data_IF_490651172603
#
_entry.id   IF_490651172603
#
_cell.length_a   1.000
_cell.length_b   1.000
_cell.length_c   1.000
_cell.angle_alpha   90.00
_cell.angle_beta   90.00
_cell.angle_gamma   90.00
#
_symmetry.space_group_name_H-M   'P 1'
#
loop_
_entity.id
_entity.type
_entity.pdbx_description
1 polymer ?
2 water ?
#
# COMPACT_ATOMS: atom_id res chain seq x y z
N UNK A 26 4.56 -6.66 8.01
CA UNK A 26 3.83 -7.99 7.95
C UNK A 26 4.11 -8.79 6.68
N UNK A 27 4.49 -8.11 5.59
CA UNK A 27 4.84 -8.74 4.30
C UNK A 27 6.08 -9.61 4.45
N UNK A 28 5.99 -10.85 3.93
CA UNK A 28 7.03 -11.93 4.02
C UNK A 28 6.80 -12.87 5.23
N UNK A 29 5.89 -12.45 6.11
CA UNK A 29 5.64 -13.18 7.34
C UNK A 29 4.28 -13.87 7.21
N UNK A 30 4.06 -14.88 8.05
CA UNK A 30 2.77 -15.54 8.07
C UNK A 30 1.70 -14.55 8.54
N UNK A 31 0.53 -14.64 7.92
CA UNK A 31 -0.58 -13.76 8.26
C UNK A 31 -1.07 -14.09 9.67
N UNK A 32 -1.50 -13.08 10.42
CA UNK A 32 -2.18 -13.29 11.69
C UNK A 32 -3.49 -14.02 11.41
N UNK A 33 -3.63 -15.22 11.96
CA UNK A 33 -4.84 -15.98 11.77
C UNK A 33 -5.90 -15.44 12.72
N UNK A 34 -7.14 -15.40 12.23
CA UNK A 34 -8.24 -14.97 13.07
C UNK A 34 -9.42 -15.85 12.84
N UNK A 35 -10.32 -15.86 13.82
CA UNK A 35 -11.61 -16.53 13.73
C UNK A 35 -12.60 -15.45 14.15
N UNK A 36 -13.55 -15.14 13.28
CA UNK A 36 -14.44 -14.02 13.57
C UNK A 36 -15.81 -14.29 12.97
N UNK A 37 -16.82 -13.54 13.38
CA UNK A 37 -18.13 -13.62 12.74
C UNK A 37 -18.10 -12.87 11.41
N UNK A 38 -18.83 -13.40 10.43
CA UNK A 38 -18.99 -12.72 9.15
C UNK A 38 -20.41 -12.77 8.67
N UNK A 39 -20.74 -11.86 7.77
CA UNK A 39 -22.04 -11.84 7.16
C UNK A 39 -21.78 -12.19 5.72
N UNK A 40 -22.27 -13.34 5.26
CA UNK A 40 -21.94 -13.77 3.87
C UNK A 40 -22.86 -13.25 2.76
N UNK A 41 -22.62 -13.71 1.53
CA UNK A 41 -23.38 -13.17 0.39
C UNK A 41 -24.84 -13.53 0.43
N UNK A 42 -25.22 -14.53 1.23
CA UNK A 42 -26.62 -14.90 1.37
C UNK A 42 -27.19 -14.29 2.65
N UNK A 43 -26.45 -13.35 3.23
CA UNK A 43 -26.84 -12.71 4.48
C UNK A 43 -27.06 -13.66 5.63
N UNK A 44 -26.21 -14.68 5.71
CA UNK A 44 -26.17 -15.59 6.84
C UNK A 44 -24.95 -15.21 7.67
N UNK A 45 -25.08 -15.32 8.99
CA UNK A 45 -23.96 -15.06 9.90
C UNK A 45 -23.18 -16.35 10.02
N UNK A 46 -21.89 -16.29 9.69
CA UNK A 46 -21.03 -17.48 9.58
C UNK A 46 -19.72 -17.30 10.33
N UNK A 47 -18.97 -18.40 10.49
CA UNK A 47 -17.65 -18.33 11.09
C UNK A 47 -16.64 -18.18 9.98
N UNK A 48 -15.76 -17.21 10.13
CA UNK A 48 -14.73 -16.90 9.15
C UNK A 48 -13.41 -17.21 9.84
N UNK A 49 -12.76 -18.26 9.35
CA UNK A 49 -11.50 -18.76 9.90
C UNK A 49 -10.46 -18.59 8.78
N UNK A 50 -9.54 -17.64 8.95
CA UNK A 50 -8.61 -17.32 7.87
C UNK A 50 -7.77 -18.54 7.49
N UNK A 51 -7.40 -19.32 8.49
CA UNK A 51 -6.54 -20.49 8.23
C UNK A 51 -7.23 -21.55 7.36
N UNK A 52 -8.56 -21.51 7.28
CA UNK A 52 -9.30 -22.42 6.42
C UNK A 52 -9.00 -22.28 4.93
N UNK A 53 -8.48 -21.13 4.51
CA UNK A 53 -8.14 -20.90 3.11
C UNK A 53 -6.74 -21.40 2.72
N UNK A 54 -5.93 -21.76 3.71
CA UNK A 54 -4.56 -22.22 3.40
C UNK A 54 -4.63 -23.48 2.54
N UNK A 55 -3.83 -23.50 1.47
CA UNK A 55 -3.81 -24.59 0.51
C UNK A 55 -5.00 -24.57 -0.43
N UNK A 56 -5.89 -23.59 -0.26
CA UNK A 56 -7.15 -23.54 -1.04
C UNK A 56 -7.26 -22.30 -1.93
N UNK A 57 -7.12 -21.13 -1.33
CA UNK A 57 -7.35 -19.88 -2.07
C UNK A 57 -6.42 -18.80 -1.56
N UNK A 58 -6.15 -17.79 -2.40
CA UNK A 58 -5.58 -16.53 -1.93
C UNK A 58 -6.68 -15.75 -1.20
N UNK A 59 -6.30 -14.84 -0.32
CA UNK A 59 -7.29 -13.98 0.31
C UNK A 59 -6.89 -12.54 0.13
N UNK A 60 -7.89 -11.67 0.00
CA UNK A 60 -7.66 -10.23 -0.02
C UNK A 60 -8.43 -9.65 1.14
N UNK A 61 -7.71 -9.09 2.10
CA UNK A 61 -8.35 -8.52 3.31
C UNK A 61 -8.51 -7.04 3.07
N UNK A 62 -9.76 -6.59 3.02
CA UNK A 62 -10.04 -5.20 2.72
C UNK A 62 -10.56 -4.54 4.00
N UNK A 63 -9.68 -3.88 4.77
CA UNK A 63 -10.12 -3.15 5.98
C UNK A 63 -10.71 -1.79 5.62
N UNK A 64 -11.71 -1.34 6.40
CA UNK A 64 -12.28 -0.01 6.09
C UNK A 64 -12.94 0.59 7.34
N UNK A 65 -13.04 1.92 7.40
CA UNK A 65 -13.84 2.61 8.41
C UNK A 65 -15.32 2.70 8.03
N UNK A 66 -16.22 2.49 9.00
CA UNK A 66 -17.65 2.80 8.80
C UNK A 66 -18.02 4.11 9.49
N UNK A 67 -17.02 4.71 10.11
CA UNK A 67 -17.11 6.01 10.79
C UNK A 67 -17.76 7.01 9.83
N UNK A 68 -18.76 7.77 10.29
CA UNK A 68 -19.46 8.69 9.40
C UNK A 68 -18.51 9.64 8.65
N UNK A 69 -17.51 10.18 9.33
CA UNK A 69 -16.62 11.16 8.72
C UNK A 69 -15.91 10.62 7.50
N UNK A 70 -15.54 9.34 7.55
CA UNK A 70 -14.71 8.76 6.48
C UNK A 70 -15.34 7.65 5.66
N UNK A 71 -16.60 7.32 5.91
CA UNK A 71 -17.20 6.16 5.21
C UNK A 71 -17.23 6.38 3.67
N UNK A 72 -16.87 5.35 2.92
CA UNK A 72 -16.76 5.42 1.46
C UNK A 72 -17.46 4.21 0.84
N UNK A 73 -18.78 4.31 0.67
CA UNK A 73 -19.52 3.17 0.12
C UNK A 73 -19.09 2.84 -1.30
N UNK A 74 -18.70 3.86 -2.09
CA UNK A 74 -18.44 3.60 -3.50
C UNK A 74 -17.28 2.59 -3.68
N UNK A 75 -16.29 2.61 -2.79
CA UNK A 75 -15.19 1.64 -2.98
C UNK A 75 -15.66 0.21 -2.80
N UNK A 76 -16.51 -0.05 -1.80
CA UNK A 76 -17.10 -1.40 -1.60
C UNK A 76 -17.96 -1.81 -2.79
N UNK A 77 -18.78 -0.88 -3.28
CA UNK A 77 -19.57 -1.12 -4.47
C UNK A 77 -18.70 -1.51 -5.66
N UNK A 78 -17.60 -0.79 -5.85
CA UNK A 78 -16.72 -1.12 -6.98
C UNK A 78 -16.03 -2.47 -6.87
N UNK A 79 -15.61 -2.83 -5.66
CA UNK A 79 -15.00 -4.14 -5.47
C UNK A 79 -16.04 -5.24 -5.77
N UNK A 80 -17.25 -5.04 -5.28
CA UNK A 80 -18.33 -5.98 -5.57
C UNK A 80 -18.62 -6.17 -7.08
N UNK A 81 -18.53 -5.08 -7.82
CA UNK A 81 -18.75 -5.11 -9.28
C UNK A 81 -17.71 -6.00 -9.96
N UNK A 82 -16.57 -6.19 -9.30
CA UNK A 82 -15.47 -6.99 -9.84
C UNK A 82 -15.35 -8.35 -9.19
N UNK A 83 -16.40 -8.79 -8.51
CA UNK A 83 -16.28 -10.01 -7.74
C UNK A 83 -15.96 -11.23 -8.63
N UNK A 84 -16.48 -11.26 -9.88
CA UNK A 84 -16.10 -12.37 -10.81
C UNK A 84 -14.61 -12.43 -11.16
N UNK A 85 -13.94 -11.27 -11.18
CA UNK A 85 -12.48 -11.23 -11.31
C UNK A 85 -11.75 -11.84 -10.13
N UNK A 86 -12.21 -11.52 -8.92
CA UNK A 86 -11.63 -12.16 -7.71
C UNK A 86 -11.86 -13.66 -7.79
N UNK A 87 -13.08 -14.08 -8.10
CA UNK A 87 -13.40 -15.52 -8.22
C UNK A 87 -12.54 -16.23 -9.27
N UNK A 88 -12.40 -15.58 -10.42
CA UNK A 88 -11.57 -16.14 -11.50
C UNK A 88 -10.09 -16.30 -11.11
N UNK A 89 -9.63 -15.49 -10.17
CA UNK A 89 -8.24 -15.53 -9.72
C UNK A 89 -8.07 -16.40 -8.47
N UNK A 90 -9.15 -17.04 -8.05
CA UNK A 90 -9.16 -17.88 -6.83
C UNK A 90 -8.79 -17.10 -5.57
N UNK A 91 -9.37 -15.91 -5.45
CA UNK A 91 -9.14 -15.02 -4.31
C UNK A 91 -10.43 -14.89 -3.51
N UNK A 92 -10.36 -15.12 -2.21
CA UNK A 92 -11.52 -14.85 -1.32
C UNK A 92 -11.38 -13.39 -0.88
N UNK A 93 -12.37 -12.56 -1.21
CA UNK A 93 -12.36 -11.18 -0.75
C UNK A 93 -13.07 -11.07 0.58
N UNK A 94 -12.43 -10.44 1.57
CA UNK A 94 -13.07 -10.30 2.90
C UNK A 94 -13.02 -8.83 3.30
N UNK A 95 -14.19 -8.23 3.48
CA UNK A 95 -14.24 -6.85 4.00
C UNK A 95 -14.17 -6.96 5.51
N UNK A 96 -13.36 -6.13 6.16
CA UNK A 96 -13.24 -6.15 7.62
C UNK A 96 -13.42 -4.74 8.22
N UNK A 97 -14.33 -4.59 9.17
CA UNK A 97 -14.38 -3.34 9.94
C UNK A 97 -14.68 -3.66 11.39
N UNK A 98 -14.55 -2.66 12.25
CA UNK A 98 -14.76 -2.89 13.69
C UNK A 98 -16.25 -3.00 14.10
N UNK A 99 -17.15 -2.89 13.13
CA UNK A 99 -18.57 -2.72 13.43
C UNK A 99 -19.34 -4.02 13.54
N UNK A 100 -20.52 -3.97 14.14
CA UNK A 100 -21.31 -5.21 14.35
C UNK A 100 -21.89 -5.82 13.07
N UNK A 101 -22.30 -7.08 13.14
CA UNK A 101 -22.99 -7.72 12.04
C UNK A 101 -24.25 -6.91 11.66
N UNK A 102 -24.91 -6.33 12.66
CA UNK A 102 -26.14 -5.54 12.39
C UNK A 102 -25.78 -4.38 11.48
N UNK A 103 -24.70 -3.69 11.84
CA UNK A 103 -24.25 -2.54 11.04
C UNK A 103 -24.01 -2.94 9.60
N UNK A 104 -23.37 -4.08 9.37
CA UNK A 104 -23.09 -4.53 8.02
C UNK A 104 -24.36 -4.88 7.29
N UNK A 105 -25.27 -5.59 7.97
CA UNK A 105 -26.55 -5.87 7.30
C UNK A 105 -27.33 -4.59 6.96
N UNK A 106 -27.35 -3.65 7.90
CA UNK A 106 -27.98 -2.37 7.67
C UNK A 106 -27.37 -1.62 6.48
N UNK A 107 -26.06 -1.70 6.38
CA UNK A 107 -25.38 -1.01 5.27
C UNK A 107 -25.74 -1.66 3.92
N UNK A 108 -25.84 -3.00 3.89
CA UNK A 108 -26.20 -3.73 2.69
C UNK A 108 -27.65 -3.40 2.27
N UNK A 109 -28.50 -3.20 3.24
CA UNK A 109 -29.92 -2.96 2.95
C UNK A 109 -30.24 -1.49 2.61
N UNK A 110 -29.33 -0.60 2.95
CA UNK A 110 -29.53 0.84 2.79
C UNK A 110 -29.48 1.19 1.30
N UNK A 111 -30.39 2.06 0.83
CA UNK A 111 -30.36 2.38 -0.60
C UNK A 111 -29.03 3.06 -0.94
N UNK A 112 -28.55 2.86 -2.16
CA UNK A 112 -27.29 3.45 -2.61
C UNK A 112 -27.32 5.00 -2.48
N UNK A 113 -28.45 5.62 -2.82
CA UNK A 113 -28.51 7.07 -2.78
C UNK A 113 -28.46 7.68 -1.36
N UNK A 114 -28.60 6.81 -0.35
CA UNK A 114 -28.52 7.19 1.05
C UNK A 114 -27.22 6.73 1.74
N UNK A 115 -26.29 6.20 0.93
CA UNK A 115 -24.98 5.80 1.41
C UNK A 115 -24.81 4.30 1.63
N UNK A 116 -25.74 3.50 1.11
CA UNK A 116 -25.65 2.04 1.23
C UNK A 116 -24.70 1.39 0.24
N UNK A 117 -24.47 0.08 0.41
CA UNK A 117 -23.57 -0.66 -0.49
C UNK A 117 -24.28 -1.73 -1.32
N UNK A 118 -25.56 -1.97 -1.00
CA UNK A 118 -26.32 -3.03 -1.68
C UNK A 118 -25.94 -4.41 -1.18
N UNK A 119 -26.59 -5.44 -1.73
CA UNK A 119 -26.31 -6.82 -1.26
C UNK A 119 -25.09 -7.42 -1.93
N UNK A 120 -23.94 -7.00 -1.44
CA UNK A 120 -22.64 -7.39 -2.00
C UNK A 120 -22.44 -8.90 -1.89
N UNK A 121 -21.67 -9.43 -2.85
CA UNK A 121 -21.46 -10.88 -2.99
C UNK A 121 -20.14 -11.37 -2.42
N UNK A 122 -19.71 -10.76 -1.33
CA UNK A 122 -18.57 -11.26 -0.59
C UNK A 122 -18.80 -11.04 0.89
N UNK A 123 -18.01 -11.71 1.71
CA UNK A 123 -18.20 -11.69 3.15
C UNK A 123 -17.69 -10.43 3.84
N UNK A 124 -18.49 -9.93 4.76
CA UNK A 124 -18.12 -8.78 5.60
C UNK A 124 -17.89 -9.29 7.00
N UNK A 125 -16.68 -9.10 7.49
CA UNK A 125 -16.26 -9.63 8.77
C UNK A 125 -16.37 -8.56 9.85
N UNK A 126 -16.87 -8.96 11.03
CA UNK A 126 -17.02 -8.04 12.14
C UNK A 126 -15.86 -8.17 13.11
N UNK A 127 -15.03 -7.13 13.20
CA UNK A 127 -13.85 -7.13 14.09
C UNK A 127 -14.22 -6.38 15.38
N UNK A 128 -15.26 -6.87 16.06
CA UNK A 128 -15.85 -6.18 17.21
C UNK A 128 -14.85 -5.86 18.30
N UNK A 129 -14.01 -6.84 18.63
CA UNK A 129 -13.07 -6.64 19.73
C UNK A 129 -11.79 -5.94 19.28
N UNK A 130 -11.70 -5.61 17.99
CA UNK A 130 -10.58 -4.85 17.41
C UNK A 130 -9.28 -5.64 17.27
N UNK A 131 -9.31 -6.91 17.65
CA UNK A 131 -8.08 -7.68 17.64
C UNK A 131 -7.48 -7.85 16.24
N UNK A 132 -8.33 -7.96 15.23
CA UNK A 132 -7.81 -8.21 13.87
C UNK A 132 -7.11 -6.93 13.40
N UNK A 133 -7.80 -5.80 13.52
CA UNK A 133 -7.22 -4.52 13.09
C UNK A 133 -5.92 -4.25 13.86
N UNK A 134 -5.93 -4.52 15.18
CA UNK A 134 -4.73 -4.34 16.02
C UNK A 134 -3.55 -5.12 15.44
N UNK A 135 -3.80 -6.40 15.19
CA UNK A 135 -2.73 -7.31 14.76
C UNK A 135 -2.24 -7.09 13.34
N UNK A 136 -3.08 -6.49 12.50
CA UNK A 136 -2.69 -6.06 11.17
C UNK A 136 -2.13 -4.61 11.15
N UNK A 137 -1.99 -4.01 12.32
CA UNK A 137 -1.45 -2.62 12.45
C UNK A 137 -2.25 -1.58 11.70
N UNK A 138 -3.56 -1.73 11.70
CA UNK A 138 -4.42 -0.78 11.00
C UNK A 138 -5.51 -0.20 11.89
N UNK A 139 -5.35 -0.30 13.22
CA UNK A 139 -6.34 0.27 14.12
C UNK A 139 -5.96 1.73 14.41
N UNK A 140 -6.92 2.63 14.20
CA UNK A 140 -6.71 4.06 14.39
C UNK A 140 -7.36 4.49 15.69
N UNK A 141 -6.60 5.17 16.55
CA UNK A 141 -7.13 5.78 17.80
C UNK A 141 -7.90 4.80 18.66
N UNK A 142 -7.45 3.54 18.67
CA UNK A 142 -8.15 2.42 19.28
C UNK A 142 -9.65 2.45 19.01
N UNK A 143 -10.05 2.89 17.82
CA UNK A 143 -11.44 3.16 17.49
C UNK A 143 -11.95 2.43 16.23
N UNK A 144 -11.31 2.69 15.08
CA UNK A 144 -11.76 2.07 13.83
C UNK A 144 -10.58 1.70 12.93
N UNK A 145 -10.85 0.93 11.89
CA UNK A 145 -9.80 0.47 11.01
C UNK A 145 -9.47 1.50 9.96
N UNK A 146 -8.18 1.63 9.68
CA UNK A 146 -7.72 2.42 8.54
C UNK A 146 -8.00 1.66 7.24
N UNK A 147 -7.76 2.33 6.10
CA UNK A 147 -7.97 1.71 4.78
C UNK A 147 -6.80 0.83 4.41
N UNK A 148 -6.66 -0.27 5.13
CA UNK A 148 -5.61 -1.25 4.86
C UNK A 148 -6.08 -2.33 3.91
N UNK A 149 -5.15 -2.87 3.14
CA UNK A 149 -5.45 -4.00 2.25
C UNK A 149 -4.26 -4.92 2.28
N UNK A 150 -4.55 -6.23 2.40
CA UNK A 150 -3.50 -7.22 2.43
C UNK A 150 -3.83 -8.33 1.46
N UNK A 151 -2.81 -8.86 0.79
CA UNK A 151 -3.04 -10.06 0.00
C UNK A 151 -2.28 -11.18 0.70
N UNK A 152 -2.96 -12.31 0.89
CA UNK A 152 -2.40 -13.49 1.55
C UNK A 152 -2.42 -14.64 0.54
N UNK A 153 -1.29 -15.36 0.42
CA UNK A 153 -1.20 -16.41 -0.58
C UNK A 153 -1.68 -17.76 -0.04
N UNK A 154 -1.55 -18.82 -0.84
CA UNK A 154 -2.17 -20.11 -0.49
C UNK A 154 -1.39 -20.85 0.61
N UNK A 155 -0.20 -20.33 0.94
CA UNK A 155 0.56 -20.79 2.09
C UNK A 155 0.31 -19.99 3.36
N UNK A 156 -0.51 -18.95 3.27
CA UNK A 156 -0.80 -18.13 4.44
C UNK A 156 0.23 -17.03 4.69
N UNK A 157 1.04 -16.73 3.68
CA UNK A 157 2.03 -15.66 3.78
C UNK A 157 1.46 -14.33 3.26
N UNK A 158 1.80 -13.23 3.94
CA UNK A 158 1.40 -11.89 3.46
C UNK A 158 2.32 -11.48 2.31
N UNK A 159 1.71 -11.20 1.16
CA UNK A 159 2.41 -10.90 -0.07
C UNK A 159 2.28 -9.45 -0.52
N UNK A 160 1.42 -8.67 0.14
CA UNK A 160 1.28 -7.28 -0.24
C UNK A 160 0.54 -6.58 0.86
N UNK A 161 0.90 -5.34 1.12
CA UNK A 161 0.25 -4.57 2.17
C UNK A 161 0.17 -3.13 1.66
N UNK A 162 -1.02 -2.52 1.78
CA UNK A 162 -1.21 -1.10 1.38
C UNK A 162 -2.08 -0.46 2.45
N UNK A 163 -1.79 0.80 2.80
CA UNK A 163 -2.69 1.55 3.67
C UNK A 163 -2.86 2.91 2.98
N UNK A 164 -4.08 3.16 2.51
CA UNK A 164 -4.44 4.39 1.81
C UNK A 164 -4.74 5.48 2.83
N UNK A 165 -4.66 6.75 2.41
CA UNK A 165 -5.08 7.87 3.22
C UNK A 165 -6.58 7.66 3.57
N UNK A 166 -7.00 7.98 4.78
CA UNK A 166 -8.41 7.77 5.17
C UNK A 166 -9.43 8.38 4.17
N UNK A 167 -9.21 9.61 3.68
CA UNK A 167 -10.21 10.13 2.71
C UNK A 167 -10.21 9.57 1.30
N UNK A 168 -9.35 8.60 1.00
CA UNK A 168 -9.12 8.18 -0.38
C UNK A 168 -9.49 6.72 -0.60
N UNK A 169 -10.51 6.47 -1.42
CA UNK A 169 -10.94 5.06 -1.69
C UNK A 169 -9.91 4.29 -2.49
N UNK A 170 -9.94 2.96 -2.42
CA UNK A 170 -8.98 2.17 -3.19
C UNK A 170 -9.47 1.91 -4.61
N UNK A 171 -8.51 1.68 -5.51
CA UNK A 171 -8.80 1.42 -6.90
C UNK A 171 -8.77 -0.11 -7.16
N UNK A 172 -9.93 -0.69 -7.38
CA UNK A 172 -10.01 -2.14 -7.57
C UNK A 172 -9.20 -2.66 -8.76
N UNK A 173 -9.09 -1.88 -9.84
CA UNK A 173 -8.33 -2.37 -11.00
C UNK A 173 -6.85 -2.54 -10.63
N UNK A 174 -6.34 -1.60 -9.82
CA UNK A 174 -4.96 -1.64 -9.31
C UNK A 174 -4.75 -2.87 -8.43
N UNK A 175 -5.77 -3.17 -7.58
CA UNK A 175 -5.65 -4.32 -6.70
C UNK A 175 -5.58 -5.61 -7.55
N UNK A 176 -6.40 -5.66 -8.59
CA UNK A 176 -6.45 -6.83 -9.44
C UNK A 176 -5.15 -7.01 -10.19
N UNK A 177 -4.54 -5.91 -10.64
CA UNK A 177 -3.20 -5.99 -11.27
C UNK A 177 -2.16 -6.53 -10.28
N UNK A 178 -2.22 -6.06 -9.03
CA UNK A 178 -1.31 -6.57 -7.97
C UNK A 178 -1.47 -8.05 -7.75
N UNK A 179 -2.73 -8.50 -7.67
CA UNK A 179 -2.97 -9.92 -7.50
C UNK A 179 -2.39 -10.72 -8.69
N UNK A 180 -2.66 -10.26 -9.91
CA UNK A 180 -2.07 -10.87 -11.14
C UNK A 180 -0.53 -11.01 -11.05
N UNK A 181 0.12 -9.97 -10.58
CA UNK A 181 1.59 -10.02 -10.41
C UNK A 181 2.03 -11.06 -9.40
N UNK A 182 1.28 -11.22 -8.30
CA UNK A 182 1.62 -12.19 -7.26
C UNK A 182 1.42 -13.61 -7.81
N UNK A 183 0.31 -13.81 -8.51
CA UNK A 183 0.03 -15.12 -9.08
C UNK A 183 1.13 -15.50 -10.12
N UNK A 184 1.56 -14.51 -10.91
CA UNK A 184 2.61 -14.70 -11.93
C UNK A 184 3.94 -15.13 -11.28
N UNK A 185 4.31 -14.48 -10.17
CA UNK A 185 5.48 -14.91 -9.35
C UNK A 185 5.33 -16.34 -8.85
N UNK A 186 4.12 -16.70 -8.40
CA UNK A 186 3.91 -18.04 -7.85
C UNK A 186 4.03 -19.09 -8.95
N UNK A 187 3.62 -18.75 -10.16
CA UNK A 187 3.63 -19.74 -11.22
C UNK A 187 4.94 -19.76 -12.03
N UNK A 188 5.66 -18.63 -12.06
CA UNK A 188 6.86 -18.48 -12.91
C UNK A 188 8.19 -18.34 -12.16
N UNK A 189 8.14 -17.80 -10.94
CA UNK A 189 9.34 -17.49 -10.16
C UNK A 189 10.19 -16.33 -10.65
N UNK A 190 9.66 -15.50 -11.56
CA UNK A 190 10.42 -14.36 -12.07
C UNK A 190 10.53 -13.18 -11.12
N UNK A 191 11.74 -12.66 -10.97
CA UNK A 191 11.99 -11.45 -10.22
C UNK A 191 12.00 -10.25 -11.16
N UNK A 192 11.18 -9.26 -10.85
CA UNK A 192 11.24 -8.00 -11.59
C UNK A 192 11.00 -8.26 -13.10
N UNK A 193 9.84 -8.87 -13.46
CA UNK A 193 9.58 -9.37 -14.82
C UNK A 193 9.75 -8.30 -15.92
N UNK B 26 1.69 3.46 10.69
CA UNK B 26 2.50 4.65 10.25
C UNK B 26 1.66 5.75 9.59
N UNK B 27 0.69 5.35 8.76
CA UNK B 27 -0.21 6.29 8.06
C UNK B 27 -1.03 7.06 9.10
N UNK B 28 -1.14 8.38 8.88
CA UNK B 28 -1.73 9.38 9.81
C UNK B 28 -0.79 9.87 10.92
N UNK B 29 0.36 9.23 11.07
CA UNK B 29 1.29 9.63 12.11
C UNK B 29 2.42 10.45 11.47
N UNK B 30 3.17 11.15 12.33
CA UNK B 30 4.32 11.95 11.88
C UNK B 30 5.45 11.04 11.41
N UNK B 31 5.98 11.34 10.24
CA UNK B 31 7.00 10.51 9.62
C UNK B 31 8.31 10.57 10.43
N UNK B 32 9.02 9.45 10.48
CA UNK B 32 10.33 9.38 11.08
C UNK B 32 11.28 10.31 10.34
N UNK B 33 11.83 11.27 11.09
CA UNK B 33 12.68 12.30 10.53
C UNK B 33 14.14 11.86 10.55
N UNK B 34 14.59 11.26 9.46
CA UNK B 34 15.96 10.74 9.44
C UNK B 34 16.97 11.79 9.01
N UNK B 35 18.23 11.52 9.32
CA UNK B 35 19.35 12.24 8.73
C UNK B 35 20.34 11.16 8.23
N UNK B 36 20.72 11.28 6.96
CA UNK B 36 21.57 10.25 6.36
C UNK B 36 22.33 10.91 5.23
N UNK B 37 23.41 10.30 4.80
CA UNK B 37 24.08 10.78 3.59
C UNK B 37 23.33 10.32 2.37
N UNK B 38 23.31 11.18 1.36
CA UNK B 38 22.70 10.82 0.10
C UNK B 38 23.61 11.22 -1.04
N UNK B 39 23.35 10.65 -2.21
CA UNK B 39 24.10 10.95 -3.40
C UNK B 39 23.09 11.65 -4.32
N UNK B 40 23.29 12.93 -4.61
CA UNK B 40 22.28 13.65 -5.42
C UNK B 40 22.42 13.51 -6.95
N UNK B 41 21.59 14.26 -7.70
CA UNK B 41 21.52 14.10 -9.15
C UNK B 41 22.81 14.55 -9.82
N UNK B 42 23.62 15.30 -9.10
CA UNK B 42 24.91 15.75 -9.61
C UNK B 42 26.06 14.94 -9.03
N UNK B 43 25.70 13.81 -8.43
CA UNK B 43 26.65 12.92 -7.75
C UNK B 43 27.52 13.61 -6.72
N UNK B 44 26.91 14.54 -6.00
CA UNK B 44 27.46 15.16 -4.82
C UNK B 44 26.91 14.45 -3.59
N UNK B 45 27.77 14.27 -2.60
CA UNK B 45 27.35 13.66 -1.33
C UNK B 45 26.74 14.77 -0.48
N UNK B 46 25.50 14.57 -0.06
CA UNK B 46 24.77 15.57 0.71
C UNK B 46 24.21 14.97 1.99
N UNK B 47 23.89 15.85 2.94
CA UNK B 47 23.14 15.38 4.10
C UNK B 47 21.66 15.52 3.81
N UNK B 48 20.92 14.42 3.87
CA UNK B 48 19.50 14.42 3.56
C UNK B 48 18.75 14.37 4.87
N UNK B 49 17.92 15.39 5.08
CA UNK B 49 17.20 15.59 6.32
C UNK B 49 15.74 15.70 5.93
N UNK B 50 14.90 14.76 6.38
CA UNK B 50 13.51 14.74 5.94
C UNK B 50 12.82 16.05 6.32
N UNK B 51 13.19 16.58 7.49
CA UNK B 51 12.50 17.76 8.00
C UNK B 51 12.74 18.98 7.16
N UNK B 52 13.77 18.95 6.31
CA UNK B 52 14.02 20.08 5.41
C UNK B 52 12.92 20.33 4.38
N UNK B 53 12.11 19.31 4.11
CA UNK B 53 11.06 19.44 3.09
C UNK B 53 9.75 19.94 3.67
N UNK B 54 9.66 20.02 4.99
CA UNK B 54 8.44 20.48 5.65
C UNK B 54 8.08 21.87 5.20
N UNK B 55 6.81 22.06 4.90
CA UNK B 55 6.29 23.32 4.42
C UNK B 55 6.78 23.65 3.04
N UNK B 56 7.53 22.74 2.42
CA UNK B 56 8.09 23.01 1.09
C UNK B 56 7.61 22.05 0.00
N UNK B 57 7.71 20.75 0.26
CA UNK B 57 7.54 19.72 -0.75
C UNK B 57 6.93 18.46 -0.11
N UNK B 58 6.18 17.71 -0.91
CA UNK B 58 5.83 16.32 -0.58
C UNK B 58 7.07 15.48 -0.78
N UNK B 59 7.15 14.33 -0.12
CA UNK B 59 8.24 13.37 -0.38
C UNK B 59 7.66 12.03 -0.76
N UNK B 60 8.34 11.32 -1.65
CA UNK B 60 8.00 9.94 -1.95
C UNK B 60 9.25 9.13 -1.57
N UNK B 61 9.14 8.29 -0.54
CA UNK B 61 10.27 7.45 -0.12
C UNK B 61 10.15 6.12 -0.83
N UNK B 62 11.16 5.73 -1.58
CA UNK B 62 11.13 4.49 -2.34
C UNK B 62 12.23 3.58 -1.79
N UNK B 63 11.85 2.59 -0.99
CA UNK B 63 12.85 1.65 -0.41
C UNK B 63 13.03 0.46 -1.34
N UNK B 64 14.26 -0.08 -1.37
CA UNK B 64 14.51 -1.26 -2.24
C UNK B 64 15.74 -1.99 -1.74
N UNK B 65 15.85 -3.30 -2.11
CA UNK B 65 17.03 -4.13 -1.87
C UNK B 65 18.03 -4.06 -3.03
N UNK B 66 19.32 -4.20 -2.69
CA UNK B 66 20.39 -4.31 -3.69
C UNK B 66 21.07 -5.69 -3.74
N UNK B 67 20.56 -6.66 -3.01
CA UNK B 67 21.14 -8.03 -3.12
C UNK B 67 20.85 -8.60 -4.51
N UNK B 68 21.72 -9.46 -5.01
CA UNK B 68 21.51 -9.97 -6.38
C UNK B 68 20.19 -10.71 -6.58
N UNK B 69 19.70 -11.38 -5.55
CA UNK B 69 18.44 -12.12 -5.70
C UNK B 69 17.30 -11.19 -6.07
N UNK B 70 17.20 -10.05 -5.38
CA UNK B 70 16.00 -9.19 -5.51
C UNK B 70 16.19 -7.81 -6.16
N UNK B 71 17.42 -7.47 -6.55
CA UNK B 71 17.65 -6.15 -7.14
C UNK B 71 16.85 -5.95 -8.45
N UNK B 72 16.29 -4.75 -8.60
CA UNK B 72 15.36 -4.43 -9.70
C UNK B 72 15.69 -3.04 -10.28
N UNK B 73 16.69 -2.99 -11.17
CA UNK B 73 17.07 -1.70 -11.73
C UNK B 73 15.94 -1.12 -12.58
N UNK B 74 15.15 -1.99 -13.20
CA UNK B 74 14.11 -1.53 -14.14
C UNK B 74 13.14 -0.53 -13.47
N UNK B 75 12.79 -0.76 -12.20
CA UNK B 75 11.81 0.14 -11.58
C UNK B 75 12.41 1.52 -11.37
N UNK B 76 13.69 1.57 -10.99
CA UNK B 76 14.37 2.83 -10.80
C UNK B 76 14.48 3.58 -12.12
N UNK B 77 14.81 2.83 -13.17
CA UNK B 77 14.91 3.43 -14.50
C UNK B 77 13.57 4.07 -14.90
N UNK B 78 12.49 3.37 -14.59
CA UNK B 78 11.12 3.85 -14.92
C UNK B 78 10.72 5.08 -14.10
N UNK B 79 11.02 5.08 -12.79
CA UNK B 79 10.80 6.28 -11.98
C UNK B 79 11.58 7.45 -12.52
N UNK B 80 12.84 7.22 -12.90
CA UNK B 80 13.65 8.29 -13.45
C UNK B 80 13.11 8.85 -14.77
N UNK B 81 12.61 7.97 -15.62
CA UNK B 81 11.96 8.39 -16.88
C UNK B 81 10.86 9.42 -16.62
N UNK B 82 10.12 9.21 -15.52
CA UNK B 82 9.01 10.09 -15.14
C UNK B 82 9.35 11.12 -14.06
N UNK B 83 10.64 11.42 -13.89
CA UNK B 83 11.03 12.27 -12.78
C UNK B 83 10.38 13.66 -12.87
N UNK B 84 10.20 14.18 -14.09
CA UNK B 84 9.60 15.51 -14.21
C UNK B 84 8.13 15.54 -13.77
N UNK B 85 7.45 14.40 -13.87
CA UNK B 85 6.07 14.29 -13.31
C UNK B 85 6.06 14.44 -11.78
N UNK B 86 7.05 13.87 -11.10
CA UNK B 86 7.22 14.15 -9.66
C UNK B 86 7.51 15.62 -9.41
N UNK B 87 8.44 16.20 -10.19
CA UNK B 87 8.75 17.62 -10.06
C UNK B 87 7.52 18.52 -10.28
N UNK B 88 6.70 18.20 -11.27
CA UNK B 88 5.50 18.98 -11.59
C UNK B 88 4.51 18.98 -10.42
N UNK B 89 4.53 17.90 -9.65
CA UNK B 89 3.66 17.76 -8.49
C UNK B 89 4.29 18.22 -7.15
N UNK B 90 5.49 18.83 -7.22
CA UNK B 90 6.19 19.32 -6.05
C UNK B 90 6.50 18.15 -5.08
N UNK B 91 6.97 17.03 -5.64
CA UNK B 91 7.32 15.85 -4.84
C UNK B 91 8.82 15.58 -4.97
N UNK B 92 9.50 15.52 -3.83
CA UNK B 92 10.90 15.06 -3.79
C UNK B 92 10.93 13.51 -3.76
N UNK B 93 11.49 12.88 -4.80
CA UNK B 93 11.65 11.41 -4.82
C UNK B 93 12.96 11.03 -4.14
N UNK B 94 12.90 10.16 -3.13
CA UNK B 94 14.14 9.69 -2.47
C UNK B 94 14.22 8.15 -2.52
N UNK B 95 15.25 7.63 -3.18
CA UNK B 95 15.46 6.17 -3.17
C UNK B 95 16.22 5.87 -1.90
N UNK B 96 15.83 4.82 -1.19
CA UNK B 96 16.52 4.48 0.06
C UNK B 96 16.90 2.99 0.10
N UNK B 97 18.16 2.66 0.37
CA UNK B 97 18.54 1.24 0.63
C UNK B 97 19.57 1.22 1.77
N UNK B 98 19.85 0.04 2.31
CA UNK B 98 20.83 -0.08 3.41
C UNK B 98 22.31 0.05 2.96
N UNK B 99 22.52 0.26 1.68
CA UNK B 99 23.85 0.12 1.10
C UNK B 99 24.60 1.45 1.09
N UNK B 100 25.92 1.42 0.88
CA UNK B 100 26.73 2.64 1.07
C UNK B 100 26.63 3.63 -0.11
N UNK B 101 27.15 4.84 0.10
CA UNK B 101 27.18 5.85 -0.98
C UNK B 101 28.00 5.30 -2.16
N UNK B 102 29.11 4.60 -1.86
CA UNK B 102 29.92 3.98 -2.93
C UNK B 102 29.05 3.02 -3.75
N UNK B 103 28.29 2.16 -3.06
CA UNK B 103 27.44 1.17 -3.75
C UNK B 103 26.43 1.86 -4.71
N UNK B 104 25.81 2.94 -4.25
CA UNK B 104 24.88 3.71 -5.13
C UNK B 104 25.58 4.33 -6.33
N UNK B 105 26.75 4.93 -6.10
CA UNK B 105 27.51 5.53 -7.20
C UNK B 105 27.84 4.43 -8.24
N UNK B 106 28.32 3.28 -7.77
CA UNK B 106 28.64 2.15 -8.66
C UNK B 106 27.41 1.71 -9.48
N UNK B 107 26.23 1.73 -8.87
CA UNK B 107 25.00 1.32 -9.56
C UNK B 107 24.64 2.36 -10.65
N UNK B 108 24.85 3.64 -10.36
CA UNK B 108 24.58 4.72 -11.32
C UNK B 108 25.56 4.67 -12.48
N UNK B 109 26.80 4.35 -12.18
CA UNK B 109 27.83 4.28 -13.22
C UNK B 109 27.78 3.04 -14.12
N UNK B 110 27.11 1.98 -13.67
CA UNK B 110 27.06 0.69 -14.35
C UNK B 110 26.19 0.80 -15.60
N UNK B 111 26.64 0.22 -16.74
CA UNK B 111 25.79 0.24 -17.95
C UNK B 111 24.45 -0.43 -17.66
N UNK B 112 23.37 0.14 -18.22
CA UNK B 112 22.04 -0.44 -18.15
C UNK B 112 22.03 -1.90 -18.60
N UNK B 113 22.76 -2.22 -19.68
CA UNK B 113 22.82 -3.60 -20.18
C UNK B 113 23.40 -4.55 -19.15
N UNK B 114 24.21 -4.03 -18.22
CA UNK B 114 24.87 -4.82 -17.20
C UNK B 114 24.12 -4.83 -15.85
N UNK B 115 22.94 -4.21 -15.82
CA UNK B 115 22.14 -4.16 -14.60
C UNK B 115 22.21 -2.85 -13.86
N UNK B 116 22.78 -1.82 -14.51
CA UNK B 116 22.94 -0.49 -13.91
C UNK B 116 21.65 0.31 -13.99
N UNK B 117 21.63 1.46 -13.32
CA UNK B 117 20.46 2.35 -13.38
C UNK B 117 20.72 3.65 -14.13
N UNK B 118 21.99 3.92 -14.48
CA UNK B 118 22.35 5.22 -15.09
C UNK B 118 22.34 6.38 -14.10
N UNK B 119 22.69 7.58 -14.58
CA UNK B 119 22.80 8.74 -13.70
C UNK B 119 21.42 9.38 -13.47
N UNK B 120 20.65 8.72 -12.61
CA UNK B 120 19.30 9.14 -12.34
C UNK B 120 19.26 10.53 -11.71
N UNK B 121 18.15 11.23 -11.96
CA UNK B 121 17.99 12.63 -11.62
C UNK B 121 17.30 12.84 -10.28
N UNK B 122 17.58 11.97 -9.31
CA UNK B 122 17.03 12.15 -7.98
C UNK B 122 17.99 11.53 -6.95
N UNK B 123 17.79 11.88 -5.69
CA UNK B 123 18.72 11.49 -4.63
C UNK B 123 18.53 10.05 -4.13
N UNK B 124 19.66 9.33 -3.97
CA UNK B 124 19.70 7.99 -3.41
C UNK B 124 20.31 8.08 -2.00
N UNK B 125 19.57 7.59 -1.02
CA UNK B 125 19.96 7.77 0.38
C UNK B 125 20.52 6.47 0.91
N UNK B 126 21.61 6.61 1.67
CA UNK B 126 22.25 5.45 2.29
C UNK B 126 21.81 5.23 3.74
N UNK B 127 20.97 4.22 3.95
CA UNK B 127 20.47 3.85 5.30
C UNK B 127 21.49 2.87 5.97
N UNK B 128 22.73 3.34 6.16
CA UNK B 128 23.81 2.40 6.50
C UNK B 128 23.70 1.89 7.91
N UNK B 129 22.96 2.58 8.78
CA UNK B 129 22.76 2.04 10.14
C UNK B 129 21.40 1.30 10.33
N UNK B 130 20.63 1.23 9.23
CA UNK B 130 19.34 0.49 9.14
C UNK B 130 18.18 1.09 9.90
N UNK B 131 18.39 2.23 10.58
CA UNK B 131 17.32 2.86 11.39
C UNK B 131 16.18 3.45 10.55
N UNK B 132 16.46 3.85 9.32
CA UNK B 132 15.41 4.43 8.50
C UNK B 132 14.47 3.30 8.12
N UNK B 133 15.04 2.23 7.55
CA UNK B 133 14.19 1.06 7.19
C UNK B 133 13.48 0.51 8.41
N UNK B 134 14.15 0.48 9.57
CA UNK B 134 13.48 -0.05 10.78
C UNK B 134 12.26 0.79 11.16
N UNK B 135 12.44 2.11 11.13
CA UNK B 135 11.39 3.02 11.59
C UNK B 135 10.25 3.20 10.58
N UNK B 136 10.48 2.80 9.34
CA UNK B 136 9.37 2.65 8.35
C UNK B 136 8.81 1.21 8.25
N UNK B 137 9.24 0.33 9.18
CA UNK B 137 8.73 -1.06 9.31
C UNK B 137 9.01 -1.87 8.04
N UNK B 138 10.13 -1.57 7.37
CA UNK B 138 10.47 -2.28 6.13
C UNK B 138 11.88 -2.93 6.19
N UNK B 139 12.43 -3.07 7.38
CA UNK B 139 13.76 -3.73 7.49
C UNK B 139 13.51 -5.23 7.62
N UNK B 140 14.03 -5.98 6.66
CA UNK B 140 13.89 -7.43 6.67
C UNK B 140 15.12 -8.05 7.33
N UNK B 141 14.88 -8.84 8.37
CA UNK B 141 15.95 -9.70 9.00
C UNK B 141 17.22 -8.94 9.41
N UNK B 142 17.09 -7.70 9.87
CA UNK B 142 18.27 -6.88 10.19
C UNK B 142 19.29 -6.84 9.06
N UNK B 143 18.79 -6.85 7.83
CA UNK B 143 19.61 -7.08 6.66
C UNK B 143 19.40 -6.09 5.51
N UNK B 144 18.18 -5.96 4.99
CA UNK B 144 17.94 -5.08 3.86
C UNK B 144 16.51 -4.58 3.84
N UNK B 145 16.27 -3.58 3.05
CA UNK B 145 14.94 -2.99 2.95
C UNK B 145 14.03 -3.75 1.98
N UNK B 146 12.78 -3.90 2.40
CA UNK B 146 11.73 -4.48 1.56
C UNK B 146 11.27 -3.43 0.57
N UNK B 147 10.40 -3.84 -0.36
CA UNK B 147 9.96 -2.98 -1.46
C UNK B 147 8.85 -2.06 -0.96
N UNK B 148 9.23 -1.09 -0.13
CA UNK B 148 8.25 -0.22 0.52
C UNK B 148 8.18 1.12 -0.18
N UNK B 149 7.03 1.79 -0.09
CA UNK B 149 6.90 3.12 -0.64
C UNK B 149 6.01 3.94 0.26
N UNK B 150 6.42 5.17 0.53
CA UNK B 150 5.63 6.04 1.42
C UNK B 150 5.48 7.42 0.81
N UNK B 151 4.33 8.06 1.01
CA UNK B 151 4.18 9.44 0.58
C UNK B 151 4.04 10.27 1.85
N UNK B 152 4.85 11.31 1.95
CA UNK B 152 4.92 12.20 3.10
C UNK B 152 4.38 13.57 2.67
N UNK B 153 3.45 14.16 3.42
CA UNK B 153 2.93 15.47 2.97
C UNK B 153 3.78 16.65 3.46
N UNK B 154 3.32 17.87 3.17
CA UNK B 154 4.08 19.06 3.53
C UNK B 154 4.10 19.38 5.04
N UNK B 155 3.26 18.68 5.82
CA UNK B 155 3.25 18.76 7.27
C UNK B 155 4.08 17.66 7.92
N UNK B 156 4.71 16.81 7.10
CA UNK B 156 5.49 15.71 7.64
C UNK B 156 4.71 14.48 8.05
N UNK B 157 3.45 14.40 7.64
CA UNK B 157 2.57 13.28 7.95
C UNK B 157 2.63 12.18 6.89
N UNK B 158 2.63 10.92 7.32
CA UNK B 158 2.57 9.81 6.35
C UNK B 158 1.14 9.67 5.78
N UNK B 159 1.03 9.75 4.47
CA UNK B 159 -0.30 9.76 3.79
C UNK B 159 -0.56 8.52 2.96
N UNK B 160 0.46 7.69 2.75
CA UNK B 160 0.25 6.46 1.98
C UNK B 160 1.40 5.54 2.32
N UNK B 161 1.08 4.25 2.42
CA UNK B 161 2.12 3.23 2.65
C UNK B 161 1.81 2.04 1.74
N UNK B 162 2.79 1.54 0.99
CA UNK B 162 2.58 0.26 0.27
C UNK B 162 3.86 -0.55 0.44
N UNK B 163 3.72 -1.83 0.76
CA UNK B 163 4.87 -2.75 0.74
C UNK B 163 4.54 -3.84 -0.28
N UNK B 164 5.22 -3.79 -1.41
CA UNK B 164 5.02 -4.77 -2.50
C UNK B 164 5.72 -6.07 -2.17
N UNK B 165 5.24 -7.17 -2.77
CA UNK B 165 5.95 -8.43 -2.76
C UNK B 165 7.41 -8.17 -3.23
N UNK B 166 8.39 -8.75 -2.56
CA UNK B 166 9.78 -8.50 -2.90
C UNK B 166 10.16 -8.67 -4.39
N UNK B 167 9.67 -9.72 -5.07
CA UNK B 167 9.95 -9.85 -6.52
C UNK B 167 9.26 -8.88 -7.49
N UNK B 168 8.37 -8.02 -6.98
CA UNK B 168 7.53 -7.24 -7.91
C UNK B 168 7.87 -5.75 -7.86
N UNK B 169 8.32 -5.20 -9.00
CA UNK B 169 8.63 -3.78 -9.12
C UNK B 169 7.41 -2.86 -9.03
N UNK B 170 7.63 -1.59 -8.71
CA UNK B 170 6.53 -0.65 -8.50
C UNK B 170 6.13 -0.03 -9.85
N UNK B 171 4.84 0.31 -10.00
CA UNK B 171 4.32 0.90 -11.24
C UNK B 171 4.24 2.41 -11.04
N UNK B 172 5.09 3.13 -11.75
CA UNK B 172 5.24 4.56 -11.53
C UNK B 172 3.94 5.33 -11.81
N UNK B 173 3.19 4.89 -12.82
CA UNK B 173 1.90 5.56 -13.15
C UNK B 173 0.93 5.43 -11.99
N UNK B 174 0.90 4.26 -11.36
CA UNK B 174 0.05 4.06 -10.14
C UNK B 174 0.47 4.99 -9.00
N UNK B 175 1.78 5.14 -8.80
CA UNK B 175 2.29 6.02 -7.74
C UNK B 175 1.90 7.46 -7.98
N UNK B 176 2.00 7.90 -9.23
CA UNK B 176 1.67 9.26 -9.56
C UNK B 176 0.17 9.52 -9.37
N UNK B 177 -0.69 8.53 -9.70
CA UNK B 177 -2.14 8.68 -9.42
C UNK B 177 -2.47 8.78 -7.93
N UNK B 178 -1.78 7.97 -7.15
CA UNK B 178 -1.86 8.04 -5.68
C UNK B 178 -1.49 9.43 -5.17
N UNK B 179 -0.36 9.95 -5.65
CA UNK B 179 0.05 11.30 -5.30
C UNK B 179 -1.04 12.32 -5.71
N UNK B 180 -1.55 12.20 -6.95
CA UNK B 180 -2.63 13.07 -7.40
C UNK B 180 -3.82 13.12 -6.44
N UNK B 181 -4.23 11.95 -5.97
CA UNK B 181 -5.37 11.87 -5.02
C UNK B 181 -5.07 12.57 -3.70
N UNK B 182 -3.84 12.42 -3.20
CA UNK B 182 -3.44 13.08 -1.96
C UNK B 182 -3.42 14.61 -2.12
N UNK B 183 -2.87 15.07 -3.24
CA UNK B 183 -2.88 16.51 -3.54
C UNK B 183 -4.34 17.03 -3.60
N UNK B 184 -5.20 16.28 -4.22
CA UNK B 184 -6.64 16.64 -4.28
C UNK B 184 -7.27 16.81 -2.91
N UNK B 185 -7.01 15.86 -2.00
CA UNK B 185 -7.50 15.95 -0.61
C UNK B 185 -6.98 17.24 0.01
N UNK B 186 -5.68 17.53 -0.21
CA UNK B 186 -5.06 18.69 0.42
C UNK B 186 -5.66 20.01 -0.07
N UNK B 187 -6.09 20.03 -1.33
CA UNK B 187 -6.61 21.28 -1.90
C UNK B 187 -8.13 21.44 -1.76
N UNK B 188 -8.85 20.33 -1.68
CA UNK B 188 -10.34 20.38 -1.67
C UNK B 188 -11.00 19.93 -0.37
N UNK B 189 -10.27 19.17 0.45
CA UNK B 189 -10.84 18.57 1.65
C UNK B 189 -11.91 17.48 1.41
N UNK B 190 -12.10 17.03 0.17
CA UNK B 190 -13.18 16.08 -0.18
C UNK B 190 -12.86 14.66 0.28
N UNK B 191 -13.85 13.98 0.89
CA UNK B 191 -13.72 12.58 1.28
C UNK B 191 -14.39 11.76 0.20
N UNK B 192 -13.67 10.78 -0.35
CA UNK B 192 -14.24 9.87 -1.33
C UNK B 192 -14.88 10.25 -2.66
N UNK B 193 -14.48 11.40 -3.19
CA UNK B 193 -15.30 12.12 -4.16
C UNK B 193 -15.89 11.19 -5.20
N UNK B 194 -17.07 11.54 -5.67
CA UNK B 194 -17.79 10.71 -6.65
C UNK B 194 -17.32 11.02 -8.06
N UNK B 195 -16.79 10.02 -8.75
CA UNK B 195 -16.12 10.22 -10.06
C UNK B 195 -17.00 10.93 -11.10
N UNK B 196 -18.22 10.44 -11.28
CA UNK B 196 -19.10 10.96 -12.33
C UNK B 196 -19.41 12.44 -12.13
N UNK B 197 -19.41 12.89 -10.88
CA UNK B 197 -19.84 14.23 -10.52
C UNK B 197 -18.74 15.29 -10.62
N UNK B 198 -17.51 14.85 -10.90
CA UNK B 198 -16.34 15.74 -10.83
C UNK B 198 -16.58 17.09 -11.50
N UNK B 199 -17.23 17.06 -12.65
CA UNK B 199 -17.37 18.26 -13.48
C UNK B 199 -18.54 19.20 -13.23
N UNK B 200 -19.41 18.87 -12.28
CA UNK B 200 -20.59 19.71 -12.02
#
# INVERSE_FOLDING_TARGET
MGHHHHHHHHHHSSGHIEGRHMKLSLVTKKAYNFTAQGLNKNNEIINVDLSSFIGQKYCCLLFYPLNYTFVCPTEIIEFNKHIKDFENKNVELLGISVDSVYSHLAWKNMPIEKGGIGNVEFTLVSDINKDISKNYNVLYDNSFALRGLFIIDKNGCVRHQTVNDLPIGRNVQEVLRTIDSIIHVDTSGEVCPINWKKGQKAFKPTTESLIDYMNNANKNV
MGHHHHHHHHHHSSGHIEGRHMKLSLVTKKAYNFTAQGLNKNNEIINVDLSSFIGQKYCCLLFYPLNYTFVCPTEIIEFNKHIKDFENKNVELLGISVDSVYSHLAWKNMPIEKGGIGNVEFTLVSDINKDISKNYNVLYDNSFALRGLFIIDKNGCVRHQTVNDLPIGRNVQEVLRTIDSIIHVDTSGEVCPINWKKGQKAFKPTTESLIDYMNNANKNV
#
